data_IF_285712222052
#
_entry.id   IF_285712222052
#
_cell.length_a   1.000
_cell.length_b   1.000
_cell.length_c   1.000
_cell.angle_alpha   90.00
_cell.angle_beta   90.00
_cell.angle_gamma   90.00
#
_symmetry.space_group_name_H-M   'P 1'
#
loop_
_entity.id
_entity.type
_entity.pdbx_description
1 polymer ?
#
# COMPACT_ATOMS: atom_id res chain seq x y z
N UNK A 1 -13.65 53.26 -16.94
CA UNK A 1 -12.67 51.74 -16.15
C UNK A 1 -11.64 51.58 -16.24
N UNK A 2 -10.84 51.86 -16.59
CA UNK A 2 -9.67 51.44 -16.55
C UNK A 2 -9.05 49.91 -16.30
N UNK A 3 -8.63 48.84 -16.79
CA UNK A 3 -8.99 47.66 -16.14
C UNK A 3 -7.15 47.97 -15.96
N UNK A 4 -6.71 47.35 -14.43
CA UNK A 4 -5.77 46.84 -14.31
C UNK A 4 -4.81 45.99 -14.65
N UNK A 5 -3.80 47.05 -15.29
CA UNK A 5 -2.72 46.24 -16.13
C UNK A 5 -2.05 44.91 -15.24
N UNK A 6 -1.65 43.41 -15.75
CA UNK A 6 -1.12 42.71 -14.60
C UNK A 6 0.25 43.32 -14.98
N UNK A 7 1.00 43.19 -14.05
CA UNK A 7 2.26 43.56 -13.73
C UNK A 7 2.98 41.88 -13.66
N UNK A 8 4.32 41.86 -14.87
CA UNK A 8 4.97 40.61 -14.95
C UNK A 8 5.89 41.22 -13.79
N UNK A 9 6.19 39.92 -12.86
CA UNK A 9 7.05 40.30 -11.56
C UNK A 9 8.25 40.04 -12.48
N UNK A 10 9.26 41.12 -12.36
CA UNK A 10 10.69 40.87 -13.12
C UNK A 10 11.76 39.81 -12.36
N UNK A 11 12.64 39.13 -13.16
CA UNK A 11 13.51 38.25 -12.52
C UNK A 11 14.30 38.87 -11.06
N UNK A 12 15.02 37.38 -10.34
CA UNK A 12 15.22 37.61 -9.14
C UNK A 12 16.33 39.21 -9.28
N UNK A 13 16.42 40.12 -8.59
CA UNK A 13 17.73 41.43 -8.35
C UNK A 13 18.70 40.84 -7.76
N UNK A 14 19.86 41.04 -8.48
CA UNK A 14 21.05 40.90 -7.79
C UNK A 14 21.11 41.01 -6.28
N UNK A 15 20.67 41.66 -5.44
CA UNK A 15 20.74 41.71 -4.04
C UNK A 15 19.34 40.55 -3.18
N UNK A 16 18.73 40.38 -4.66
CA UNK A 16 17.76 38.63 -3.59
C UNK A 16 18.83 37.72 -3.73
N UNK A 17 19.69 37.83 -5.23
CA UNK A 17 20.55 36.63 -5.17
C UNK A 17 21.74 36.30 -3.66
N UNK A 18 22.15 37.14 -3.45
CA UNK A 18 22.85 37.89 -2.18
C UNK A 18 22.51 37.45 -0.64
N UNK A 19 21.08 38.43 -0.77
CA UNK A 19 20.48 38.09 0.44
C UNK A 19 19.60 36.62 0.61
N UNK A 20 19.47 35.50 -0.16
CA UNK A 20 19.33 34.28 -0.52
C UNK A 20 20.51 33.76 -0.04
N UNK A 21 21.50 33.81 -0.44
CA UNK A 21 23.00 33.21 -0.08
C UNK A 21 23.38 33.25 1.49
N UNK A 22 22.94 34.48 1.33
CA UNK A 22 23.34 34.75 3.40
C UNK A 22 22.70 34.15 4.00
N UNK A 23 21.28 33.93 4.11
CA UNK A 23 19.99 32.65 4.30
C UNK A 23 20.33 31.46 4.33
N UNK A 24 20.86 31.17 3.38
CA UNK A 24 21.10 29.85 2.96
C UNK A 24 22.36 29.20 4.27
N UNK A 25 23.14 30.07 3.77
CA UNK A 25 24.58 29.84 4.85
C UNK A 25 24.36 30.03 6.07
N UNK A 26 23.48 30.82 6.68
CA UNK A 26 23.25 31.36 8.10
C UNK A 26 22.32 29.77 8.52
N UNK A 27 21.41 29.06 7.70
CA UNK A 27 20.73 27.80 8.15
C UNK A 27 21.36 27.07 7.87
N UNK A 28 22.84 26.44 7.16
CA UNK A 28 23.45 25.64 6.96
C UNK A 28 24.08 25.84 8.31
N UNK A 29 25.32 26.57 8.71
CA UNK A 29 25.64 26.57 10.11
C UNK A 29 24.74 26.69 11.51
N UNK A 30 23.72 26.82 11.22
CA UNK A 30 22.54 27.00 13.03
C UNK A 30 22.30 25.22 12.75
N UNK A 31 21.79 24.37 11.28
CA UNK A 31 20.81 22.89 11.01
C UNK A 31 21.90 22.30 10.13
N UNK A 32 22.99 22.77 9.91
CA UNK A 32 23.68 21.83 9.36
C UNK A 32 23.69 21.58 7.62
N UNK A 33 24.77 21.30 7.15
CA UNK A 33 24.70 20.74 5.21
C UNK A 33 23.52 20.42 5.24
N UNK A 34 22.78 20.92 4.19
CA UNK A 34 21.39 20.24 3.56
C UNK A 34 20.73 20.28 4.25
N UNK A 35 20.06 20.97 4.78
CA UNK A 35 18.97 21.45 5.78
C UNK A 35 18.41 22.18 4.74
N UNK A 36 18.80 22.57 3.64
CA UNK A 36 17.92 23.50 2.43
C UNK A 36 18.80 22.42 1.48
N UNK A 37 17.74 22.40 0.15
CA UNK A 37 18.68 21.97 -0.62
C UNK A 37 17.45 22.31 -1.86
N UNK A 38 18.24 22.54 -3.42
CA UNK A 38 17.37 22.85 -4.66
C UNK A 38 17.18 21.30 -4.90
N UNK A 39 15.56 21.11 -5.24
CA UNK A 39 15.26 20.42 -5.40
C UNK A 39 15.57 19.68 -6.90
N UNK A 40 15.77 19.95 -8.10
CA UNK A 40 16.63 20.15 -9.32
C UNK A 40 18.31 19.43 -9.40
N UNK A 41 18.90 19.39 -8.49
CA UNK A 41 19.93 19.31 -8.08
C UNK A 41 20.53 18.06 -7.67
N UNK A 42 19.61 17.31 -6.71
CA UNK A 42 20.00 15.73 -6.13
C UNK A 42 18.77 14.74 -7.15
N UNK A 43 18.92 14.43 -7.91
CA UNK A 43 18.21 13.20 -8.46
C UNK A 43 17.96 12.07 -7.56
N UNK A 44 19.02 11.89 -7.00
CA UNK A 44 18.93 10.73 -6.04
C UNK A 44 18.18 10.97 -4.87
N UNK A 45 17.25 12.19 -4.45
CA UNK A 45 16.46 12.07 -3.38
C UNK A 45 15.11 11.91 -4.03
N UNK A 46 14.99 11.51 -4.85
CA UNK A 46 13.37 11.59 -5.77
C UNK A 46 13.81 9.80 -5.99
N UNK A 47 14.38 9.05 -6.15
CA UNK A 47 14.43 8.26 -5.85
C UNK A 47 13.68 7.01 -5.00
N UNK A 48 12.91 7.06 -4.70
CA UNK A 48 12.12 5.98 -3.45
C UNK A 48 11.95 4.54 -3.74
N UNK A 49 12.63 3.38 -2.64
CA UNK A 49 13.07 2.43 -3.34
C UNK A 49 11.84 1.57 -3.06
N UNK A 50 11.12 0.79 -3.60
CA UNK A 50 9.85 0.35 -3.09
C UNK A 50 9.36 -1.15 -2.99
N UNK A 51 9.23 -1.68 -2.25
CA UNK A 51 8.95 -3.42 -2.04
C UNK A 51 7.46 -4.05 -2.74
N UNK A 52 7.86 -5.30 -3.34
CA UNK A 52 6.53 -5.74 -3.94
C UNK A 52 5.50 -5.55 -3.12
N UNK A 53 4.48 -5.52 -3.18
CA UNK A 53 3.03 -6.01 -2.58
C UNK A 53 2.93 -7.73 -2.41
N UNK A 54 3.45 -8.19 -3.75
CA UNK A 54 3.52 -9.96 -3.61
C UNK A 54 2.02 -9.52 -5.17
N UNK A 55 1.40 -8.52 -5.40
CA UNK A 55 0.65 -8.54 -6.23
C UNK A 55 1.38 -7.77 -7.75
N UNK A 56 1.41 -8.06 -8.60
CA UNK A 56 1.97 -7.89 -9.88
C UNK A 56 1.17 -6.69 -10.31
N UNK A 57 -0.13 -6.53 -10.62
CA UNK A 57 -1.31 -6.31 -10.84
C UNK A 57 -0.78 -4.35 -9.78
N UNK A 58 -0.96 -4.52 -8.33
CA UNK A 58 -0.73 -3.68 -7.38
C UNK A 58 0.34 -2.98 -7.98
N UNK A 59 1.57 -3.39 -7.99
CA UNK A 59 2.90 -3.00 -7.82
C UNK A 59 3.16 -2.16 -9.64
N UNK A 60 2.14 -2.66 -10.28
CA UNK A 60 1.82 -1.74 -11.65
C UNK A 60 1.33 -0.74 -11.17
N UNK A 61 -0.17 -0.64 -11.11
CA UNK A 61 -0.78 0.57 -10.46
C UNK A 61 -0.22 1.35 -9.54
N UNK A 62 0.79 1.32 -8.84
CA UNK A 62 1.41 2.10 -7.77
C UNK A 62 2.70 2.94 -8.93
N UNK A 63 3.04 2.50 -9.42
CA UNK A 63 3.35 3.58 -10.62
C UNK A 63 4.90 3.79 -10.04
N UNK A 64 5.54 3.03 -9.04
CA UNK A 64 6.58 2.78 -8.50
C UNK A 64 7.12 1.54 -8.46
N UNK A 65 6.09 0.42 -8.92
CA UNK A 65 6.83 -0.86 -8.70
C UNK A 65 6.82 -1.54 -7.36
N UNK A 66 6.04 -1.12 -6.59
CA UNK A 66 5.83 -1.70 -5.40
C UNK A 66 5.05 -0.50 -4.33
N UNK A 67 5.11 -0.86 -3.22
CA UNK A 67 4.84 0.27 -1.74
C UNK A 67 6.17 0.91 -1.47
N UNK A 68 6.01 2.31 -0.77
CA UNK A 68 7.30 3.04 -1.09
C UNK A 68 8.20 2.80 0.47
N UNK A 69 9.29 2.48 0.35
CA UNK A 69 10.28 2.34 1.18
C UNK A 69 10.16 4.11 2.09
N UNK A 70 9.99 3.94 3.69
CA UNK A 70 10.13 4.94 4.53
C UNK A 70 9.06 6.08 4.10
N UNK A 71 7.86 5.41 4.10
CA UNK A 71 6.43 5.92 4.37
C UNK A 71 5.52 5.17 4.79
N UNK A 72 4.13 5.81 4.97
CA UNK A 72 3.40 5.74 6.10
C UNK A 72 2.35 4.52 4.90
N UNK A 73 1.70 3.68 4.76
CA UNK A 73 0.91 3.03 3.82
C UNK A 73 -0.39 2.98 4.85
N UNK A 74 -1.72 3.05 4.11
CA UNK A 74 -2.32 2.31 5.21
C UNK A 74 -3.43 1.74 4.22
N UNK A 75 -3.52 -0.31 4.82
CA UNK A 75 -4.61 -0.86 3.59
C UNK A 75 -5.66 -0.70 4.66
N UNK A 76 -6.81 -0.72 4.22
CA UNK A 76 -8.11 -0.91 5.12
C UNK A 76 -9.13 -1.99 3.55
N UNK A 77 -10.32 -1.53 5.04
CA UNK A 77 -11.64 -2.70 4.09
C UNK A 77 -12.13 -3.59 4.84
N UNK A 78 -13.10 -4.08 4.76
CA UNK A 78 -14.47 -5.07 5.33
C UNK A 78 -13.74 -5.84 5.82
N UNK A 79 -13.96 -7.09 6.87
CA UNK A 79 -13.53 -8.08 7.29
C UNK A 79 -13.46 -9.21 5.92
N UNK A 80 -12.42 -9.81 6.83
CA UNK A 80 -12.00 -10.98 5.61
C UNK A 80 -11.97 -11.10 4.39
N UNK A 81 -11.13 -9.46 3.85
CA UNK A 81 -11.63 -8.40 2.60
C UNK A 81 -9.86 -9.17 1.99
N UNK A 82 -8.99 -9.84 2.62
CA UNK A 82 -7.38 -9.88 2.22
C UNK A 82 -6.31 -8.95 2.81
N UNK A 83 -6.63 -7.84 3.42
CA UNK A 83 -5.75 -7.28 4.81
C UNK A 83 -4.62 -7.80 5.09
N UNK A 84 -4.70 -8.76 6.10
CA UNK A 84 -3.32 -8.77 6.54
C UNK A 84 -2.50 -9.73 5.19
N UNK A 85 -3.56 -10.70 4.39
CA UNK A 85 -2.72 -11.59 3.38
C UNK A 85 -1.64 -10.61 2.59
N UNK A 86 -2.31 -9.67 2.45
CA UNK A 86 -1.44 -8.54 1.34
C UNK A 86 -0.57 -8.30 2.00
N UNK A 87 -0.60 -7.78 3.01
CA UNK A 87 0.75 -7.21 4.34
C UNK A 87 1.48 -8.41 4.50
N UNK A 88 1.02 -9.72 4.30
CA UNK A 88 2.57 -10.55 4.76
C UNK A 88 2.45 -10.90 3.45
N UNK A 89 2.23 -10.96 2.49
CA UNK A 89 2.97 -11.18 1.21
C UNK A 89 3.92 -10.04 0.59
N UNK A 90 3.44 -8.84 1.03
CA UNK A 90 4.78 -7.79 1.45
C UNK A 90 5.76 -8.01 2.15
N UNK A 91 5.47 -8.54 3.62
CA UNK A 91 6.74 -9.28 4.22
C UNK A 91 7.66 -10.21 3.52
N UNK A 92 6.97 -10.99 2.81
CA UNK A 92 7.42 -12.27 2.30
C UNK A 92 8.16 -11.46 1.33
N UNK A 93 8.14 -10.65 0.49
CA UNK A 93 8.68 -10.53 -0.77
C UNK A 93 9.95 -8.91 -0.20
N UNK A 94 9.78 -8.32 1.06
CA UNK A 94 11.01 -8.06 1.70
C UNK A 94 11.50 -8.95 2.27
N UNK A 95 11.74 -9.74 2.61
CA UNK A 95 13.02 -11.36 3.45
C UNK A 95 13.12 -11.62 1.93
N UNK A 96 12.80 -12.28 1.16
CA UNK A 96 13.16 -12.46 0.13
C UNK A 96 14.22 -11.56 -0.72
N UNK A 97 14.75 -10.30 -0.10
CA UNK A 97 15.44 -9.06 -0.98
C UNK A 97 16.32 -9.17 0.57
N UNK A 98 16.35 -10.10 1.63
CA UNK A 98 16.99 -10.02 3.25
C UNK A 98 16.58 -8.49 3.88
N UNK A 99 15.30 -8.23 3.59
CA UNK A 99 15.06 -7.40 4.54
C UNK A 99 14.26 -7.71 5.98
N UNK A 100 14.61 -7.24 7.34
CA UNK A 100 13.93 -7.47 8.35
C UNK A 100 13.08 -6.88 8.48
N UNK A 101 12.00 -7.44 8.84
CA UNK A 101 10.59 -7.34 8.92
C UNK A 101 10.09 -7.51 10.64
N UNK A 102 9.19 -6.82 10.89
CA UNK A 102 8.26 -6.44 12.67
C UNK A 102 7.00 -6.88 11.77
N UNK A 103 6.33 -7.67 12.78
CA UNK A 103 4.61 -7.52 12.97
C UNK A 103 4.04 -7.01 14.72
N UNK A 104 3.65 -6.11 14.63
CA UNK A 104 2.72 -5.93 15.86
C UNK A 104 1.22 -6.39 15.78
N UNK A 105 1.45 -7.50 16.17
CA UNK A 105 -0.60 -8.14 16.42
C UNK A 105 -1.32 -7.48 17.55
N UNK A 106 -2.05 -6.46 17.20
CA UNK A 106 -3.03 -6.12 18.06
C UNK A 106 -3.86 -6.52 18.13
N UNK A 107 -4.33 -7.93 17.21
CA UNK A 107 -5.87 -8.22 17.37
C UNK A 107 -4.91 -10.14 17.73
N UNK A 108 -4.06 -10.35 18.18
CA UNK A 108 -3.50 -11.55 18.80
C UNK A 108 -4.30 -12.57 17.37
N UNK A 109 -4.33 -12.36 16.75
CA UNK A 109 -4.55 -13.15 15.59
C UNK A 109 -3.51 -13.92 14.82
N UNK A 110 -2.21 -13.25 14.56
CA UNK A 110 -1.74 -13.85 13.45
C UNK A 110 -1.24 -15.63 13.54
N UNK A 111 -1.67 -16.39 12.56
CA UNK A 111 -1.22 -17.67 12.17
C UNK A 111 -0.06 -17.80 11.64
N UNK A 112 0.87 -18.65 12.30
CA UNK A 112 2.16 -18.66 11.55
C UNK A 112 2.50 -19.38 10.85
N UNK A 113 1.04 -20.79 11.02
CA UNK A 113 1.01 -21.70 9.86
C UNK A 113 0.53 -20.95 8.65
N UNK A 114 -0.14 -20.09 8.59
CA UNK A 114 -0.78 -19.01 7.08
C UNK A 114 0.48 -18.42 6.75
N UNK A 115 1.12 -17.57 7.71
CA UNK A 115 2.38 -16.69 7.48
C UNK A 115 3.03 -17.55 6.54
N UNK A 116 3.23 -18.68 6.98
CA UNK A 116 4.58 -19.38 6.27
C UNK A 116 4.42 -19.88 5.34
N UNK A 117 2.63 -19.87 4.68
CA UNK A 117 2.28 -20.66 3.38
C UNK A 117 2.15 -19.92 2.56
N UNK A 118 1.80 -18.08 3.24
CA UNK A 118 2.47 -17.20 2.04
C UNK A 118 4.04 -17.08 1.56
N UNK A 119 4.52 -17.73 2.04
CA UNK A 119 6.38 -17.19 1.72
C UNK A 119 7.47 -16.43 3.62
N UNK A 120 6.63 -16.29 3.96
CA UNK A 120 6.77 -15.93 4.79
C UNK A 120 8.23 -16.47 5.63
N UNK A 121 9.24 -15.94 5.81
CA UNK A 121 10.13 -16.41 7.16
C UNK A 121 9.88 -16.35 8.12
N UNK A 122 8.68 -17.30 8.93
CA UNK A 122 8.22 -16.90 10.27
C UNK A 122 9.52 -16.75 11.51
N UNK A 123 10.44 -17.43 11.28
CA UNK A 123 11.91 -17.51 11.97
C UNK A 123 12.67 -16.45 12.39
N UNK A 124 12.43 -15.79 11.47
CA UNK A 124 13.05 -14.49 11.40
C UNK A 124 11.88 -13.17 11.08
N UNK A 125 10.71 -13.64 11.56
CA UNK A 125 9.73 -12.60 11.64
C UNK A 125 9.86 -11.74 13.06
N UNK A 126 10.11 -10.43 13.44
CA UNK A 126 9.91 -9.89 14.48
C UNK A 126 8.40 -9.83 15.29
N UNK A 127 8.12 -10.47 16.08
CA UNK A 127 6.08 -10.07 16.43
C UNK A 127 6.39 -9.55 17.89
N UNK A 128 5.59 -8.67 17.97
CA UNK A 128 4.79 -7.88 19.58
C UNK A 128 3.48 -8.06 19.25
N UNK A 129 2.81 -8.64 20.43
CA UNK A 129 1.52 -8.72 20.76
C UNK A 129 1.54 -7.54 22.16
N UNK A 130 1.04 -6.36 21.96
CA UNK A 130 1.20 -5.83 23.05
C UNK A 130 -0.12 -5.41 23.42
N UNK A 131 -0.39 -5.42 24.61
CA UNK A 131 -2.01 -5.69 25.14
C UNK A 131 -2.43 -3.79 25.27
N UNK A 132 -1.76 -2.70 25.07
CA UNK A 132 -2.70 -1.36 24.99
C UNK A 132 -1.86 -0.61 23.78
N UNK A 133 -2.41 0.10 23.29
CA UNK A 133 -2.35 0.83 21.92
C UNK A 133 -0.73 1.58 21.63
N UNK A 134 -0.81 2.66 23.37
CA UNK A 134 0.88 2.92 23.48
C UNK A 134 1.77 1.85 23.77
N UNK A 135 2.01 0.99 23.93
CA UNK A 135 2.67 -0.12 24.12
C UNK A 135 2.94 -0.70 22.72
N UNK A 136 1.99 -0.63 21.54
CA UNK A 136 2.27 -0.94 20.82
C UNK A 136 3.40 0.05 19.64
N UNK A 137 2.69 1.40 19.72
CA UNK A 137 2.76 2.40 19.70
C UNK A 137 4.54 2.70 19.85
N UNK A 138 4.90 2.99 20.76
CA UNK A 138 6.24 3.26 21.29
C UNK A 138 7.22 1.76 21.17
N UNK A 139 6.26 0.51 20.89
CA UNK A 139 7.58 -0.59 20.33
C UNK A 139 7.79 -0.09 18.51
N UNK A 140 6.47 -0.02 17.76
CA UNK A 140 7.25 1.00 16.32
C UNK A 140 7.89 2.11 15.98
N UNK A 141 7.66 3.21 17.09
CA UNK A 141 8.79 3.65 17.14
C UNK A 141 10.25 3.50 17.66
N UNK A 142 9.87 2.48 17.96
CA UNK A 142 11.69 1.54 18.91
C UNK A 142 12.24 1.19 17.93
N UNK A 143 11.11 0.09 16.83
CA UNK A 143 11.86 -0.43 16.05
C UNK A 143 11.91 0.53 14.40
N UNK A 144 11.25 1.13 14.44
CA UNK A 144 11.60 2.51 13.32
C UNK A 144 12.66 3.11 13.25
N UNK A 145 13.18 3.53 14.56
CA UNK A 145 14.37 4.61 14.93
C UNK A 145 15.26 3.73 15.00
N UNK A 146 15.56 2.14 15.38
CA UNK A 146 16.92 1.49 15.12
C UNK A 146 17.56 1.53 13.83
N UNK A 147 16.60 1.81 12.67
CA UNK A 147 16.77 1.64 11.08
C UNK A 147 17.36 0.74 10.55
N UNK A 148 16.78 -0.60 11.67
CA UNK A 148 17.03 -2.10 11.04
C UNK A 148 16.34 -2.76 10.15
N UNK A 149 15.04 -2.35 10.58
CA UNK A 149 13.49 -2.54 10.16
C UNK A 149 13.27 -2.22 9.01
N UNK A 150 13.08 -2.93 7.76
CA UNK A 150 12.96 -2.72 6.42
C UNK A 150 11.27 -2.53 6.53
N UNK A 151 10.64 -3.78 6.84
CA UNK A 151 8.99 -3.71 7.00
C UNK A 151 8.51 -3.33 7.99
N UNK A 152 7.36 -2.76 8.83
CA UNK A 152 7.06 -2.84 10.12
C UNK A 152 5.48 -3.08 9.73
N UNK A 153 4.61 -3.78 9.92
CA UNK A 153 3.25 -4.10 9.95
C UNK A 153 2.30 -3.32 11.34
N UNK A 154 1.50 -2.59 11.32
CA UNK A 154 0.96 -3.08 12.56
C UNK A 154 -0.80 -3.67 12.20
N UNK A 155 -0.96 -4.45 12.93
CA UNK A 155 -2.37 -4.84 12.77
C UNK A 155 -3.57 -5.19 14.21
N UNK A 156 -4.57 -4.79 14.38
CA UNK A 156 -4.57 -3.62 13.50
C UNK A 156 -4.69 -2.31 14.24
N UNK A 157 -5.51 -0.83 13.27
CA UNK A 157 -5.49 0.20 14.44
C UNK A 157 -6.55 0.42 15.19
N UNK A 158 -7.61 -0.63 14.83
CA UNK A 158 -8.73 -0.68 15.20
C UNK A 158 -8.86 -1.32 16.92
N UNK A 159 -7.56 -2.74 16.70
CA UNK A 159 -7.21 -2.84 18.39
C UNK A 159 -6.44 -1.84 19.10
N UNK A 160 -5.99 -1.23 19.00
CA UNK A 160 -5.22 -0.29 19.60
C UNK A 160 -5.70 0.62 20.44
N UNK A 161 -5.97 0.42 21.15
CA UNK A 161 -7.11 0.47 22.56
C UNK A 161 -6.10 1.10 23.81
N UNK A 162 -6.32 2.51 23.79
CA UNK A 162 -5.46 3.17 25.01
C UNK A 162 -6.21 2.68 26.06
N UNK A 163 -4.34 3.05 27.10
CA UNK A 163 -4.52 2.55 28.09
C UNK A 163 -5.79 3.18 28.75
N UNK A 164 -5.93 4.40 29.19
CA UNK A 164 -6.97 5.09 29.99
C UNK A 164 -8.34 4.45 29.72
N UNK A 165 -8.50 3.35 28.64
CA UNK A 165 -9.37 3.14 28.11
C UNK A 165 -10.03 1.26 28.87
N UNK A 166 -8.60 0.65 28.68
CA UNK A 166 -8.53 -0.27 29.32
C UNK A 166 -8.28 -0.77 30.64
N UNK A 167 -8.08 0.65 31.39
CA UNK A 167 -7.88 0.96 33.03
C UNK A 167 -9.22 1.30 33.45
N UNK A 168 -10.24 2.06 32.64
CA UNK A 168 -11.77 2.22 33.29
C UNK A 168 -12.32 1.41 33.38
N UNK A 169 -13.61 1.46 34.11
CA UNK A 169 -14.90 0.75 33.87
C UNK A 169 -15.69 0.17 32.57
N UNK A 170 -15.99 -0.96 33.02
CA UNK A 170 -17.19 -1.27 31.37
C UNK A 170 -18.10 0.08 31.50
N UNK A 171 -17.99 0.39 30.40
CA UNK A 171 -19.23 1.34 29.60
C UNK A 171 -18.52 2.67 29.59
N UNK A 172 -17.42 2.83 30.89
CA UNK A 172 -16.49 4.30 30.27
C UNK A 172 -16.26 4.95 28.49
N UNK A 173 -16.90 5.71 28.67
CA UNK A 173 -16.91 6.74 27.28
C UNK A 173 -15.86 7.78 27.18
N UNK A 174 -14.39 6.90 26.68
CA UNK A 174 -13.53 8.40 25.96
C UNK A 174 -13.38 8.74 25.03
N UNK A 175 -14.44 9.55 24.80
CA UNK A 175 -14.84 9.90 22.80
C UNK A 175 -13.34 10.61 22.19
N UNK A 176 -12.61 9.69 21.34
CA UNK A 176 -11.94 10.43 20.67
C UNK A 176 -10.47 9.90 21.26
N UNK A 177 -10.22 9.34 21.94
CA UNK A 177 -8.95 8.85 22.94
C UNK A 177 -8.09 8.19 21.69
N UNK A 178 -8.13 7.19 21.50
CA UNK A 178 -7.44 6.66 19.81
C UNK A 178 -7.26 7.70 19.02
N UNK A 179 -7.97 8.04 18.28
CA UNK A 179 -7.65 9.26 17.78
C UNK A 179 -6.51 10.41 17.89
N UNK A 180 -6.49 10.43 19.31
CA UNK A 180 -5.56 11.62 19.74
C UNK A 180 -4.15 10.94 19.74
N UNK A 181 -4.29 9.70 20.47
CA UNK A 181 -2.69 8.43 20.08
C UNK A 181 -2.60 7.96 19.06
N UNK A 182 -3.12 8.12 17.73
CA UNK A 182 -3.07 7.96 16.84
C UNK A 182 -2.01 9.46 16.16
N UNK A 183 -2.91 10.02 16.44
CA UNK A 183 -2.24 11.70 16.08
C UNK A 183 -1.21 12.35 16.48
N UNK A 184 -0.75 11.16 18.05
CA UNK A 184 0.48 11.83 18.74
C UNK A 184 1.41 10.91 18.19
N UNK A 185 0.93 9.70 17.74
CA UNK A 185 2.10 8.64 17.25
C UNK A 185 2.53 9.02 15.81
N UNK A 186 1.67 9.22 15.31
CA UNK A 186 1.98 9.45 13.46
C UNK A 186 2.91 11.20 13.55
N UNK A 187 2.79 12.00 14.81
CA UNK A 187 3.55 12.83 14.21
C UNK A 187 5.21 12.81 14.79
N UNK A 188 5.15 11.90 15.61
CA UNK A 188 6.40 11.00 15.93
C UNK A 188 7.34 10.38 15.03
N UNK A 189 6.40 9.80 14.47
CA UNK A 189 7.00 8.65 13.63
C UNK A 189 7.45 8.67 12.21
N UNK A 190 6.46 9.57 11.63
CA UNK A 190 6.72 10.06 10.35
C UNK A 190 7.96 10.55 10.20
N UNK A 191 8.63 11.66 10.90
CA UNK A 191 10.13 11.87 11.03
C UNK A 191 11.16 10.85 10.64
N UNK A 192 11.14 9.85 11.64
CA UNK A 192 11.91 8.81 11.84
C UNK A 192 11.63 7.83 10.60
N UNK A 193 10.39 7.69 10.33
CA UNK A 193 10.24 6.94 9.14
C UNK A 193 10.69 7.17 8.02
N UNK A 194 11.14 8.31 7.85
CA UNK A 194 11.69 9.22 6.08
C UNK A 194 13.14 8.90 6.33
N UNK A 195 13.62 8.81 8.02
CA UNK A 195 15.14 8.74 7.67
C UNK A 195 15.50 7.06 8.17
N UNK A 196 14.87 6.41 8.78
CA UNK A 196 15.10 4.79 8.97
C UNK A 196 14.94 4.21 7.76
N UNK A 197 13.99 4.69 6.21
CA UNK A 197 13.65 4.26 5.65
C UNK A 197 12.62 2.76 5.51
N UNK A 198 12.20 2.58 7.03
CA UNK A 198 11.45 1.65 7.52
C UNK A 198 10.23 2.34 6.59
N UNK A 199 9.39 0.82 5.74
CA UNK A 199 8.16 1.28 5.18
C UNK A 199 7.41 0.59 6.48
N UNK A 200 5.93 1.60 7.51
CA UNK A 200 5.26 1.25 8.09
C UNK A 200 3.62 1.20 7.02
N UNK A 201 3.70 0.21 7.52
CA UNK A 201 1.86 -0.52 6.86
C UNK A 201 0.25 -0.73 8.18
N UNK A 202 -0.11 0.15 8.24
CA UNK A 202 -1.31 0.11 9.30
C UNK A 202 -2.86 -0.68 8.64
N UNK A 203 -3.03 -1.68 9.16
CA UNK A 203 -3.90 -2.34 8.58
C UNK A 203 -4.95 -1.86 9.43
N UNK A 204 -6.07 -1.30 8.50
CA UNK A 204 -7.58 -0.43 9.14
C UNK A 204 -8.82 -1.15 8.92
N UNK A 205 -9.81 -1.01 9.75
CA UNK A 205 -11.07 -1.28 9.92
C UNK A 205 -11.84 -0.30 8.99
N UNK A 206 -13.29 -0.70 8.63
CA UNK A 206 -14.39 0.51 8.25
C UNK A 206 -14.92 0.18 9.40
N UNK A 207 -15.60 1.68 9.42
CA UNK A 207 -16.68 1.77 10.23
C UNK A 207 -17.82 2.77 9.88
N UNK A 208 -19.02 2.60 10.15
CA UNK A 208 -19.63 3.61 9.39
C UNK A 208 -20.36 4.45 10.23
N UNK A 209 -20.31 5.86 10.01
CA UNK A 209 -20.69 6.60 10.72
C UNK A 209 -22.20 6.97 10.82
N UNK A 210 -23.06 7.11 12.23
CA UNK A 210 -24.39 7.42 11.93
C UNK A 210 -24.69 8.54 11.60
N UNK A 211 -25.73 9.08 10.76
CA UNK A 211 -26.85 9.87 11.07
C UNK A 211 -25.79 10.82 9.04
N UNK A 212 -25.32 10.10 8.84
CA UNK A 212 -24.57 10.55 7.22
C UNK A 212 -25.47 10.51 6.36
N UNK A 213 -26.68 11.07 6.06
CA UNK A 213 -27.52 11.42 4.92
C UNK A 213 -27.18 11.58 3.73
N UNK A 214 -25.90 12.11 3.31
CA UNK A 214 -25.43 12.46 1.83
C UNK A 214 -23.74 11.59 1.73
N UNK A 215 -23.29 11.31 1.15
CA UNK A 215 -21.86 11.31 0.75
C UNK A 215 -21.47 9.61 1.13
N UNK A 216 -20.21 9.03 1.05
CA UNK A 216 -20.15 8.33 1.82
C UNK A 216 -20.16 7.66 3.57
N UNK A 217 -20.94 6.95 4.08
CA UNK A 217 -20.79 6.95 5.34
C UNK A 217 -19.79 6.46 5.91
N UNK A 218 -18.55 5.06 5.10
CA UNK A 218 -17.97 4.79 5.46
C UNK A 218 -16.40 5.66 5.98
N UNK A 219 -16.21 5.32 6.80
CA UNK A 219 -15.02 6.08 7.51
C UNK A 219 -13.76 4.74 8.45
N UNK A 220 -12.47 5.13 8.46
CA UNK A 220 -11.58 4.14 9.23
C UNK A 220 -11.56 4.43 10.49
N UNK A 221 -11.10 3.80 11.46
CA UNK A 221 -11.10 3.75 13.11
C UNK A 221 -9.36 4.40 13.03
N UNK A 222 -9.51 5.06 14.34
CA UNK A 222 -8.00 5.73 14.62
C UNK A 222 -8.51 7.28 14.11
N UNK A 223 -9.63 7.86 13.91
CA UNK A 223 -9.95 9.04 13.43
C UNK A 223 -8.71 9.79 11.71
N UNK A 224 -9.11 10.71 11.78
CA UNK A 224 -8.49 11.47 10.54
C UNK A 224 -6.80 11.47 10.09
N UNK A 225 -6.35 11.27 11.52
CA UNK A 225 -4.62 11.47 11.34
C UNK A 225 -3.84 10.22 10.12
N UNK A 226 -4.05 9.30 9.77
CA UNK A 226 -3.68 8.34 9.39
C UNK A 226 -4.05 8.15 7.64
N UNK A 227 -5.41 9.17 7.39
CA UNK A 227 -5.40 9.58 6.51
C UNK A 227 -4.48 11.02 5.38
N UNK A 228 -4.31 11.63 6.66
CA UNK A 228 -3.49 12.66 6.22
C UNK A 228 -1.75 12.35 6.15
N UNK A 229 -1.68 10.99 7.36
CA UNK A 229 0.12 11.23 6.99
C UNK A 229 0.10 10.13 5.82
N UNK A 230 -0.37 9.06 6.32
CA UNK A 230 -0.22 8.19 4.60
C UNK A 230 0.06 8.75 3.29
N UNK A 231 1.14 7.86 2.96
CA UNK A 231 1.54 8.14 1.44
C UNK A 231 0.96 7.32 0.27
N UNK A 232 0.27 6.13 0.81
CA UNK A 232 -0.27 4.90 -0.09
C UNK A 232 -1.66 4.96 0.81
N UNK A 233 -2.75 4.84 0.44
CA UNK A 233 -4.01 4.10 0.90
C UNK A 233 -4.85 3.47 0.11
N UNK A 234 -4.83 2.43 -0.01
CA UNK A 234 -5.26 1.00 -0.45
C UNK A 234 -6.58 0.24 0.28
N UNK A 235 -7.98 0.58 -0.67
CA UNK A 235 -9.29 0.34 -0.16
C UNK A 235 -9.22 -1.24 -0.70
N UNK A 236 -9.15 -2.48 0.38
CA UNK A 236 -9.40 -3.35 -0.21
C UNK A 236 -10.32 -4.81 -0.19
N UNK A 237 -11.15 -4.93 -1.31
CA UNK A 237 -12.79 -5.65 -0.67
C UNK A 237 -12.70 -7.00 -1.61
N UNK A 238 -13.60 -7.83 -1.06
CA UNK A 238 -14.04 -9.00 -1.68
C UNK A 238 -14.95 -8.85 -2.63
N UNK A 239 -15.02 -9.48 -3.83
CA UNK A 239 -16.07 -8.83 -5.24
C UNK A 239 -16.23 -10.19 -5.25
N UNK A 240 -15.97 -11.50 -4.82
CA UNK A 240 -16.57 -12.64 -5.65
C UNK A 240 -16.14 -13.79 -4.47
N UNK A 241 -16.57 -15.10 -4.88
CA UNK A 241 -16.20 -16.07 -4.43
C UNK A 241 -15.42 -16.89 -5.96
N UNK A 242 -14.14 -17.49 -4.99
CA UNK A 242 -13.68 -18.51 -6.33
C UNK A 242 -14.14 -19.77 -5.65
N UNK A 243 -15.11 -20.38 -6.76
CA UNK A 243 -15.19 -22.20 -6.45
C UNK A 243 -14.75 -22.95 -7.51
N UNK A 244 -14.59 -24.10 -6.86
CA UNK A 244 -14.31 -25.64 -7.11
C UNK A 244 -15.11 -26.10 -7.26
N UNK A 245 -16.07 -27.06 -8.25
CA UNK A 245 -17.16 -27.70 -8.02
C UNK A 245 -18.14 -26.48 -6.84
N UNK A 246 -18.34 -27.80 -5.31
CA UNK A 246 -18.99 -27.17 -4.44
C UNK A 246 -18.80 -25.91 -3.58
N UNK A 247 -17.01 -25.82 -3.37
CA UNK A 247 -16.58 -25.78 -2.51
C UNK A 247 -15.73 -24.43 -3.25
N UNK A 248 -15.95 -23.44 -1.47
CA UNK A 248 -15.16 -22.06 -2.05
C UNK A 248 -13.69 -22.14 -1.61
N UNK A 249 -12.80 -22.12 -2.65
CA UNK A 249 -11.59 -22.42 -2.43
C UNK A 249 -10.71 -20.81 -2.58
N UNK A 250 -11.67 -20.20 -2.58
CA UNK A 250 -10.82 -18.73 -2.67
C UNK A 250 -11.74 -17.53 -2.63
N UNK A 251 -11.14 -16.06 -3.07
CA UNK A 251 -11.89 -14.70 -3.19
C UNK A 251 -10.88 -14.08 -4.08
N UNK A 252 -12.18 -13.74 -5.15
CA UNK A 252 -11.56 -12.52 -6.08
C UNK A 252 -11.90 -11.14 -5.43
N UNK A 253 -10.91 -10.48 -4.80
CA UNK A 253 -10.36 -9.10 -4.39
C UNK A 253 -10.20 -8.08 -5.24
N UNK A 254 -10.69 -7.15 -5.26
CA UNK A 254 -10.53 -5.72 -5.32
C UNK A 254 -9.82 -4.98 -4.97
N UNK A 255 -8.78 -3.97 -5.53
CA UNK A 255 -7.89 -3.25 -4.42
C UNK A 255 -8.06 -1.69 -5.26
N UNK A 256 -8.32 -0.85 -4.95
CA UNK A 256 -8.53 0.67 -5.22
C UNK A 256 -7.37 1.92 -4.73
N UNK A 257 -6.17 2.00 -4.93
CA UNK A 257 -5.20 2.79 -5.02
C UNK A 257 -5.96 4.47 -4.48
N UNK A 258 -6.97 4.43 -3.18
CA UNK A 258 -7.61 5.44 -2.71
C UNK A 258 -7.04 7.08 -3.07
N UNK A 259 -5.16 6.44 -2.17
CA UNK A 259 -4.41 8.01 -2.43
C UNK A 259 -3.06 7.27 -2.30
N UNK A 260 -2.47 7.76 -3.24
CA UNK A 260 -0.87 8.17 -3.55
C UNK A 260 -0.32 9.11 -3.68
N UNK A 261 0.90 9.22 -2.94
CA UNK A 261 1.68 10.67 -3.44
C UNK A 261 2.99 10.38 -4.64
N UNK A 262 2.94 9.40 -4.94
CA UNK A 262 4.32 8.96 -5.75
C UNK A 262 3.74 8.59 -7.16
N UNK A 263 2.57 8.85 -7.01
CA UNK A 263 2.16 8.51 -8.73
C UNK A 263 0.51 8.96 -8.81
N UNK A 264 0.25 8.98 -9.85
CA UNK A 264 -1.44 9.14 -9.90
C UNK A 264 -2.63 8.78 -9.21
N UNK A 265 -2.92 8.58 -8.09
CA UNK A 265 -4.15 7.73 -7.31
C UNK A 265 -5.30 7.23 -8.46
N UNK A 266 -6.46 6.24 -7.88
CA UNK A 266 -7.41 5.83 -8.50
C UNK A 266 -7.42 4.60 -8.91
N UNK A 267 -6.42 4.09 -9.26
CA UNK A 267 -5.93 3.18 -10.04
C UNK A 267 -6.67 1.80 -9.77
N UNK A 268 -7.45 0.98 -9.91
CA UNK A 268 -8.04 -0.32 -9.48
C UNK A 268 -7.91 -2.01 -9.88
N UNK A 269 -7.18 -2.20 -9.20
CA UNK A 269 -6.48 -3.77 -9.79
C UNK A 269 -7.36 -5.11 -9.03
N UNK A 270 -7.85 -6.35 -9.97
CA UNK A 270 -8.50 -7.31 -9.24
C UNK A 270 -7.58 -8.53 -9.61
N UNK A 271 -7.66 -9.01 -8.32
CA UNK A 271 -6.54 -10.64 -8.14
C UNK A 271 -7.41 -11.62 -7.15
N UNK A 272 -7.07 -12.49 -7.61
CA UNK A 272 -7.62 -13.66 -6.84
C UNK A 272 -6.48 -14.19 -5.35
N UNK A 273 -7.12 -14.56 -4.47
CA UNK A 273 -6.65 -14.49 -3.16
C UNK A 273 -7.12 -16.20 -2.66
N UNK A 274 -6.50 -17.62 -2.96
CA UNK A 274 -6.73 -18.71 -2.49
C UNK A 274 -6.53 -19.06 -1.30
N UNK A 275 -7.20 -19.85 -0.84
CA UNK A 275 -7.11 -20.35 0.49
C UNK A 275 -6.06 -21.18 1.03
N UNK A 276 -5.07 -21.02 1.96
CA UNK A 276 -4.16 -21.42 2.08
C UNK A 276 -3.22 -21.15 1.27
N UNK A 277 -3.50 -20.15 -0.38
CA UNK A 277 -1.87 -19.99 -0.90
C UNK A 277 -1.31 -17.86 -1.08
N UNK A 278 -2.71 -17.74 -0.90
CA UNK A 278 -3.15 -15.92 -0.77
C UNK A 278 -2.75 -15.88 -2.20
N UNK A 279 -2.54 -14.74 -2.83
CA UNK A 279 -2.11 -14.04 -3.99
C UNK A 279 -2.25 -14.98 -4.93
N UNK A 280 -2.86 -15.30 -6.33
CA UNK A 280 -2.54 -16.19 -7.07
C UNK A 280 -1.63 -15.46 -8.33
N UNK A 281 -0.33 -15.50 -7.96
CA UNK A 281 0.62 -15.18 -8.65
C UNK A 281 0.20 -15.19 -10.27
N UNK A 282 0.42 -16.62 -10.25
CA UNK A 282 0.17 -17.40 -12.08
C UNK A 282 -1.48 -16.69 -12.14
N UNK A 283 -2.52 -16.20 -11.40
CA UNK A 283 -3.58 -16.03 -12.04
C UNK A 283 -3.20 -14.42 -12.77
N UNK A 284 -3.16 -13.79 -11.80
CA UNK A 284 -2.54 -12.17 -12.15
C UNK A 284 -1.48 -12.36 -13.60
N UNK A 285 -0.35 -13.39 -13.72
CA UNK A 285 0.12 -13.12 -14.54
C UNK A 285 -0.18 -13.78 -16.43
N UNK A 286 -1.27 -14.50 -16.28
CA UNK A 286 -2.40 -14.55 -17.57
C UNK A 286 -2.94 -13.22 -17.62
N UNK A 287 -3.56 -13.08 -16.55
CA UNK A 287 -4.62 -11.79 -16.99
C UNK A 287 -3.88 -10.57 -17.31
N UNK A 288 -2.43 -10.42 -16.43
CA UNK A 288 -1.81 -9.27 -16.97
C UNK A 288 -1.43 -9.59 -18.35
N UNK A 289 -0.71 -10.66 -18.73
CA UNK A 289 0.26 -11.17 -19.61
C UNK A 289 -0.86 -10.84 -20.88
N UNK A 290 -2.04 -10.78 -21.02
CA UNK A 290 -3.13 -10.52 -22.14
C UNK A 290 -3.81 -8.92 -22.44
N UNK A 291 -3.00 -8.14 -20.99
CA UNK A 291 -3.69 -7.13 -21.17
C UNK A 291 -2.17 -6.26 -21.81
N UNK A 292 -1.21 -7.16 -21.53
CA UNK A 292 0.35 -6.52 -21.98
C UNK A 292 0.50 -7.36 -23.22
N UNK A 293 -0.39 -7.89 -24.38
CA UNK A 293 0.05 -8.39 -25.34
C UNK A 293 1.07 -9.44 -25.31
N UNK A 294 1.56 -10.03 -24.31
CA UNK A 294 2.60 -10.97 -24.02
C UNK A 294 1.82 -12.31 -24.15
N UNK A 295 0.99 -12.47 -23.65
CA UNK A 295 0.25 -13.78 -23.66
C UNK A 295 -1.25 -13.52 -24.90
N UNK A 296 -1.12 -14.63 -25.72
CA UNK A 296 -2.40 -14.52 -26.68
C UNK A 296 -3.25 -14.88 -26.10
N UNK A 297 -4.77 -14.58 -26.65
CA UNK A 297 -5.82 -15.52 -25.87
C UNK A 297 -6.71 -15.43 -27.59
N UNK A 298 -6.96 -16.84 -27.80
CA UNK A 298 -7.45 -17.07 -29.10
C UNK A 298 -8.97 -18.37 -28.32
N UNK A 299 -10.24 -17.54 -28.17
CA UNK A 299 -11.25 -18.16 -27.33
C UNK A 299 -10.55 -18.37 -26.11
N UNK A 300 -10.76 -20.15 -26.09
CA UNK A 300 -10.79 -20.70 -24.59
C UNK A 300 -9.16 -20.75 -24.64
N UNK A 301 -8.21 -20.78 -25.54
CA UNK A 301 -6.98 -20.97 -25.59
C UNK A 301 -5.68 -19.55 -25.33
N UNK A 302 -5.15 -20.04 -25.06
CA UNK A 302 -3.80 -19.12 -24.38
C UNK A 302 -2.72 -19.98 -24.71
N UNK A 303 -1.45 -18.94 -25.01
CA UNK A 303 -0.27 -18.87 -25.64
C UNK A 303 0.31 -18.01 -25.52
N UNK A 304 2.03 -18.51 -25.45
CA UNK A 304 3.23 -17.35 -25.23
C UNK A 304 3.92 -17.72 -26.32
N UNK A 305 4.89 -16.92 -26.93
CA UNK A 305 5.90 -17.57 -27.72
C UNK A 305 5.41 -18.36 -28.75
N UNK A 306 4.49 -18.25 -29.69
CA UNK A 306 3.90 -19.37 -30.16
C UNK A 306 3.46 -20.73 -29.57
N UNK A 307 3.58 -21.30 -28.35
CA UNK A 307 3.24 -22.39 -28.06
C UNK A 307 2.03 -21.74 -27.02
N UNK A 308 0.98 -23.46 -27.00
CA UNK A 308 -0.14 -23.31 -26.06
C UNK A 308 0.24 -23.58 -25.18
N UNK A 309 0.19 -22.96 -23.65
CA UNK A 309 -0.03 -23.16 -22.51
C UNK A 309 -1.30 -23.36 -21.75
N UNK A 310 -2.36 -23.55 -22.31
CA UNK A 310 -3.23 -24.39 -21.41
C UNK A 310 -4.88 -23.89 -22.39
N UNK A 311 -5.94 -24.82 -22.50
CA UNK A 311 -6.74 -24.53 -22.51
C UNK A 311 -8.13 -23.91 -21.35
N UNK A 312 -8.21 -22.71 -21.14
CA UNK A 312 -9.02 -22.27 -20.18
C UNK A 312 -7.64 -21.89 -19.10
N UNK A 313 -8.36 -20.72 -18.19
CA UNK A 313 -7.25 -20.24 -17.29
C UNK A 313 -6.86 -21.04 -16.04
N UNK A 314 -7.47 -21.78 -15.74
CA UNK A 314 -7.14 -23.01 -14.85
C UNK A 314 -5.78 -23.70 -15.64
N UNK A 315 -5.97 -24.22 -16.71
CA UNK A 315 -5.14 -25.30 -17.06
C UNK A 315 -3.66 -24.01 -17.70
N UNK A 316 -3.79 -22.89 -18.01
CA UNK A 316 -2.85 -22.03 -18.59
C UNK A 316 -2.22 -21.79 -16.54
N UNK A 317 -2.94 -21.57 -15.53
CA UNK A 317 -2.32 -20.97 -14.39
C UNK A 317 -1.38 -22.69 -14.03
N UNK A 318 -2.17 -23.97 -14.39
CA UNK A 318 -1.49 -24.98 -13.92
C UNK A 318 0.09 -25.39 -14.66
N UNK A 319 0.06 -24.95 -16.34
CA UNK A 319 1.30 -25.05 -16.93
C UNK A 319 2.49 -23.74 -16.08
N UNK A 320 1.91 -22.85 -15.78
CA UNK A 320 2.99 -21.96 -15.63
C UNK A 320 3.09 -21.97 -13.94
N UNK A 321 2.36 -23.11 -13.14
CA UNK A 321 3.33 -23.77 -11.91
C UNK A 321 4.35 -24.44 -12.23
N UNK A 322 3.99 -25.33 -13.06
CA UNK A 322 5.07 -26.18 -14.07
C UNK A 322 6.10 -25.56 -14.50
N UNK A 323 5.95 -24.48 -15.03
CA UNK A 323 7.02 -24.01 -15.64
C UNK A 323 7.28 -22.43 -14.80
N UNK A 324 8.23 -22.15 -13.86
CA UNK A 324 8.59 -21.14 -13.52
C UNK A 324 9.78 -20.61 -14.42
N UNK A 325 10.37 -20.97 -15.32
CA UNK A 325 11.14 -20.29 -16.12
C UNK A 325 9.71 -19.50 -17.27
N UNK A 326 9.36 -20.25 -17.85
CA UNK A 326 8.34 -19.27 -18.75
C UNK A 326 7.64 -18.88 -17.68
N UNK A 327 7.10 -18.64 -16.72
CA UNK A 327 6.09 -17.66 -15.52
C UNK A 327 7.10 -16.55 -15.61
N UNK A 328 8.42 -16.67 -15.04
CA UNK A 328 9.47 -15.35 -15.07
C UNK A 328 10.29 -14.89 -16.40
N UNK A 329 9.84 -15.61 -17.34
CA UNK A 329 9.70 -14.81 -18.53
C UNK A 329 8.77 -13.77 -19.18
N UNK A 330 7.59 -14.52 -18.57
CA UNK A 330 6.14 -13.34 -19.04
C UNK A 330 6.10 -12.73 -17.75
N UNK A 331 6.86 -12.66 -16.88
CA UNK A 331 6.19 -11.61 -15.76
C UNK A 331 7.45 -10.26 -16.06
N UNK A 332 8.50 -10.60 -16.61
CA UNK A 332 9.81 -9.41 -16.90
C UNK A 332 9.08 -8.96 -18.02
N UNK A 333 8.21 -9.30 -18.95
CA UNK A 333 7.72 -9.00 -20.62
C UNK A 333 6.88 -7.83 -19.92
N UNK A 334 5.86 -8.51 -18.86
CA UNK A 334 4.78 -7.82 -18.65
C UNK A 334 5.38 -6.67 -17.68
N UNK A 335 6.29 -6.55 -17.17
CA UNK A 335 7.33 -5.75 -16.26
C UNK A 335 7.52 -4.68 -17.21
N UNK A 336 8.18 -4.97 -18.33
CA UNK A 336 8.42 -4.06 -19.49
C UNK A 336 7.43 -3.23 -19.96
N UNK A 337 6.31 -3.90 -20.37
CA UNK A 337 4.87 -3.52 -20.97
C UNK A 337 3.96 -2.65 -19.88
N UNK A 338 4.90 -2.70 -19.10
CA UNK A 338 3.74 -2.26 -17.83
C UNK A 338 2.86 -0.47 -17.86
N UNK A 339 3.53 0.14 -19.03
CA UNK A 339 2.45 1.39 -19.27
C UNK A 339 1.45 0.67 -19.92
N UNK A 340 1.46 -0.28 -20.71
CA UNK A 340 0.65 -0.91 -21.10
C UNK A 340 -0.95 -1.07 -20.54
N UNK A 341 0.08 -1.86 -19.59
CA UNK A 341 -0.99 -2.41 -18.29
C UNK A 341 -1.48 -1.64 -17.55
N UNK A 342 -0.73 -0.36 -17.31
CA UNK A 342 -1.45 0.97 -16.29
C UNK A 342 -2.25 1.44 -16.83
N UNK A 343 -2.30 1.58 -18.70
CA UNK A 343 -3.53 2.46 -19.37
C UNK A 343 -4.78 1.12 -19.70
N UNK A 344 -4.78 0.14 -19.78
CA UNK A 344 -5.22 -0.97 -19.79
C UNK A 344 -6.39 -1.20 -18.00
N UNK A 345 -5.45 -0.71 -16.92
CA UNK A 345 -6.16 -1.21 -16.32
C UNK A 345 -6.94 0.61 -15.69
N UNK A 346 -6.59 1.85 -16.19
CA UNK A 346 -7.33 2.95 -16.17
C UNK A 346 -8.43 2.55 -17.13
N UNK A 347 -8.18 2.24 -18.69
CA UNK A 347 -9.43 2.15 -19.53
C UNK A 347 -10.41 0.81 -18.81
N UNK A 348 -10.31 -0.08 -17.90
CA UNK A 348 -11.31 -0.71 -17.03
C UNK A 348 -12.08 0.26 -16.34
N UNK A 349 -11.91 1.25 -16.06
CA UNK A 349 -12.82 2.10 -14.98
C UNK A 349 -13.78 3.05 -15.50
N UNK A 350 -13.49 2.71 -17.11
CA UNK A 350 -14.72 3.77 -17.42
C UNK A 350 -15.97 2.43 -17.99
N UNK A 351 -15.34 1.29 -17.33
CA UNK A 351 -16.93 0.58 -17.64
C UNK A 351 -17.55 -0.12 -16.61
N UNK A 352 -17.22 0.25 -15.54
CA UNK A 352 -17.73 -0.52 -14.44
C UNK A 352 -18.07 0.74 -13.23
N UNK A 353 -18.71 2.10 -13.50
CA UNK A 353 -18.39 3.55 -13.29
C UNK A 353 -19.98 4.36 -13.79
N UNK A 354 -20.51 3.36 -14.66
CA UNK A 354 -22.18 3.53 -14.97
C UNK A 354 -23.18 3.06 -14.49
N UNK A 355 -22.95 2.72 -12.76
CA UNK A 355 -23.83 2.26 -12.04
C UNK A 355 -23.51 3.04 -10.62
N UNK A 356 -22.82 4.21 -10.20
CA UNK A 356 -23.23 4.71 -9.06
C UNK A 356 -23.07 6.26 -9.91
N UNK A 357 -24.42 6.83 -10.16
CA UNK A 357 -24.17 8.21 -10.34
C UNK A 357 -23.61 9.06 -8.69
N UNK A 358 -22.75 9.88 -8.53
CA UNK A 358 -22.49 10.50 -7.47
C UNK A 358 -22.98 11.72 -8.08
N UNK A 359 -23.94 12.14 -7.75
CA UNK A 359 -24.59 13.74 -7.77
C UNK A 359 -23.83 14.64 -6.89
N UNK A 360 -22.63 15.42 -7.48
CA UNK A 360 -22.41 16.04 -7.03
C UNK A 360 -23.60 17.29 -6.60
N UNK A 361 -23.54 18.19 -5.54
CA UNK A 361 -24.19 19.19 -5.24
C UNK A 361 -23.78 19.94 -3.97
#
# INVERSE_FOLDING_TARGET
>A
MSQPALRLVEGPSMDKSKALSAALSQIERQFGKGSVMKLGKNDKAMDIEAISSGSLGLDIALGIGGLPRGRVVEIYGPESSGKTTLALHTIAEAQKKGGICAFVDAEHALDPIYARKLGVNVDELLISQPDAGEQALEIADTLVRSGAVDVLVVDSVAALVPRAELEGEMGDVQPGSQARLMSQALRKLTASISRSRTMVIFINQIRMKIGVMYGSPETTSGGNALKFYASVRLDIRRIGAIKERDEVIGNQTRVKVVKNKLAPPFKQVEFDIMYGEGVSKTGELIDLGVKANVVEKSGSWFSYDSQRIGQGRENAKQFLKDNPDVAAKIEAQVRQNSGIVAEAIMAGEDKDDDGEEVAEA
#
